data_IF_057813025159
#
_entry.id   IF_057813025159
#
_cell.length_a   1.000
_cell.length_b   1.000
_cell.length_c   1.000
_cell.angle_alpha   90.00
_cell.angle_beta   90.00
_cell.angle_gamma   90.00
#
_symmetry.space_group_name_H-M   'P 1'
#
loop_
_entity.id
_entity.type
_entity.pdbx_description
1 polymer ?
#
# COMPACT_ATOMS: atom_id res chain seq x y z
N UNK A 1 -4.29 -4.23 -4.69
CA UNK A 1 -3.42 -4.92 -6.56
C UNK A 1 -4.28 -5.87 -6.59
N UNK A 2 -4.70 -5.79 -8.32
CA UNK A 2 -5.52 -6.64 -8.90
C UNK A 2 -5.12 -7.25 -9.96
N UNK A 3 -4.51 -8.33 -9.42
CA UNK A 3 -3.94 -9.51 -10.71
C UNK A 3 -4.85 -10.41 -11.81
N UNK A 4 -4.02 -10.34 -12.76
CA UNK A 4 -4.39 -10.65 -14.27
C UNK A 4 -4.17 -12.34 -13.92
N UNK A 5 -5.24 -13.43 -15.16
CA UNK A 5 -4.92 -14.35 -15.19
C UNK A 5 -3.77 -15.14 -15.07
N UNK A 6 -2.59 -14.25 -15.74
CA UNK A 6 -1.65 -14.59 -15.95
C UNK A 6 -0.18 -14.99 -14.53
N UNK A 7 -0.78 -14.36 -13.52
CA UNK A 7 -0.31 -13.78 -12.30
C UNK A 7 -0.70 -15.01 -11.56
N UNK A 8 -2.24 -15.02 -11.58
CA UNK A 8 -2.93 -16.28 -11.45
C UNK A 8 -2.68 -17.56 -11.39
N UNK A 9 -2.28 -18.26 -12.44
CA UNK A 9 -1.83 -19.07 -13.35
C UNK A 9 -0.12 -19.45 -12.74
N UNK A 10 0.97 -18.94 -12.15
CA UNK A 10 2.06 -18.75 -11.54
C UNK A 10 2.20 -19.20 -10.52
N UNK A 11 1.07 -17.99 -9.73
CA UNK A 11 0.87 -18.14 -8.00
C UNK A 11 0.32 -19.60 -8.04
N UNK A 12 -0.51 -20.15 -8.35
CA UNK A 12 -0.97 -21.89 -8.43
C UNK A 12 -0.22 -22.74 -9.25
N UNK A 13 1.02 -22.43 -9.90
CA UNK A 13 1.73 -23.42 -10.70
C UNK A 13 0.74 -23.82 -11.77
N UNK A 14 -0.21 -23.58 -12.16
CA UNK A 14 -0.97 -23.97 -12.98
C UNK A 14 -1.16 -23.58 -14.42
N UNK A 15 -1.95 -24.10 -15.79
CA UNK A 15 -1.95 -23.55 -16.87
C UNK A 15 -3.10 -22.45 -16.69
N UNK A 16 -2.86 -21.49 -17.35
CA UNK A 16 -4.10 -20.40 -17.80
C UNK A 16 -5.56 -21.38 -18.19
N UNK A 17 -5.11 -22.00 -18.72
CA UNK A 17 -6.53 -22.91 -18.87
C UNK A 17 -7.43 -23.26 -17.63
N UNK A 18 -6.75 -23.98 -16.75
CA UNK A 18 -6.75 -24.62 -15.51
C UNK A 18 -7.57 -23.17 -14.58
N UNK A 19 -6.73 -22.28 -14.34
CA UNK A 19 -7.35 -20.71 -13.89
C UNK A 19 -8.82 -20.23 -14.80
N UNK A 20 -9.43 -20.06 -15.92
CA UNK A 20 -10.15 -19.84 -16.76
C UNK A 20 -11.28 -21.36 -16.25
N UNK A 21 -11.10 -21.98 -16.44
CA UNK A 21 -11.94 -24.14 -15.93
C UNK A 21 -12.48 -23.06 -14.30
N UNK A 22 -11.26 -23.08 -13.49
CA UNK A 22 -12.22 -22.45 -12.29
C UNK A 22 -12.99 -21.35 -11.97
N UNK A 23 -13.01 -20.59 -12.73
CA UNK A 23 -13.92 -19.82 -12.74
C UNK A 23 -15.09 -19.92 -13.52
N UNK A 24 -14.88 -20.93 -14.67
CA UNK A 24 -16.07 -21.25 -15.39
C UNK A 24 -17.07 -21.89 -14.25
N UNK A 25 -16.19 -22.89 -13.10
CA UNK A 25 -17.49 -23.32 -12.06
C UNK A 25 -17.16 -22.93 -10.96
N UNK A 26 -17.35 -21.63 -11.16
CA UNK A 26 -17.26 -20.48 -9.73
C UNK A 26 -16.96 -21.31 -8.43
N UNK A 27 -15.75 -22.15 -8.20
CA UNK A 27 -14.66 -22.45 -7.68
C UNK A 27 -14.07 -21.16 -7.02
N UNK A 28 -13.18 -20.41 -7.72
CA UNK A 28 -11.84 -19.32 -8.05
C UNK A 28 -13.21 -17.74 -8.04
N UNK A 29 -12.84 -17.18 -6.82
CA UNK A 29 -13.10 -15.65 -7.02
C UNK A 29 -12.64 -15.11 -7.86
N UNK A 30 -12.84 -14.31 -8.71
CA UNK A 30 -12.41 -13.15 -10.03
C UNK A 30 -13.38 -12.43 -10.37
N UNK A 31 -13.30 -11.08 -10.74
CA UNK A 31 -13.79 -10.24 -10.92
C UNK A 31 -13.25 -9.53 -12.35
N UNK A 32 -14.65 -9.22 -13.06
CA UNK A 32 -14.27 -8.90 -14.88
C UNK A 32 -14.47 -7.51 -14.55
N UNK A 33 -13.55 -6.76 -14.93
CA UNK A 33 -13.08 -5.59 -15.36
C UNK A 33 -12.90 -4.82 -16.65
N UNK A 34 -13.71 -4.15 -17.44
CA UNK A 34 -13.07 -3.58 -18.78
C UNK A 34 -12.70 -5.23 -19.48
N UNK A 35 -13.51 -6.35 -19.86
CA UNK A 35 -13.45 -7.38 -20.20
C UNK A 35 -12.56 -8.36 -19.60
N UNK A 36 -11.60 -8.25 -18.76
CA UNK A 36 -10.42 -8.80 -18.25
C UNK A 36 -10.96 -9.44 -17.00
N UNK A 37 -10.17 -10.43 -16.27
CA UNK A 37 -10.35 -11.43 -15.07
C UNK A 37 -9.44 -10.12 -14.46
N UNK A 38 -9.84 -9.96 -13.52
CA UNK A 38 -8.99 -9.52 -12.25
C UNK A 38 -9.20 -10.17 -10.79
N UNK A 39 -8.35 -10.15 -9.95
CA UNK A 39 -8.29 -11.08 -8.64
C UNK A 39 -7.88 -10.24 -7.82
N UNK A 40 -8.20 -10.71 -6.34
CA UNK A 40 -7.78 -9.58 -4.89
C UNK A 40 -7.10 -10.94 -4.46
N UNK A 41 -5.94 -10.38 -4.20
CA UNK A 41 -4.73 -11.15 -3.57
C UNK A 41 -5.21 -12.01 -2.20
N UNK A 42 -5.76 -10.87 -1.24
CA UNK A 42 -6.55 -11.50 -0.22
C UNK A 42 -7.59 -12.74 -0.76
N UNK A 43 -8.51 -12.40 -1.39
CA UNK A 43 -9.51 -13.49 -1.53
C UNK A 43 -8.71 -14.75 -2.40
N UNK A 44 -7.93 -14.46 -3.08
CA UNK A 44 -7.14 -15.96 -3.03
C UNK A 44 -6.68 -16.57 -2.45
N UNK A 45 -5.54 -15.88 -1.66
CA UNK A 45 -5.19 -16.51 -0.52
C UNK A 45 -6.25 -17.16 0.77
N UNK A 46 -7.05 -16.22 0.24
CA UNK A 46 -8.33 -17.09 1.80
C UNK A 46 -8.81 -18.47 0.98
N UNK A 47 -9.20 -18.43 -0.32
CA UNK A 47 -10.19 -19.37 -0.79
C UNK A 47 -8.67 -20.51 -1.36
N UNK A 48 -7.32 -20.25 -1.31
CA UNK A 48 -6.36 -21.44 -1.57
C UNK A 48 -6.24 -22.19 -0.32
N UNK A 49 -6.25 -21.31 1.05
CA UNK A 49 -6.44 -21.84 1.98
C UNK A 49 -7.76 -23.11 2.32
N UNK A 50 -8.67 -22.18 1.73
CA UNK A 50 -10.00 -23.25 1.98
C UNK A 50 -10.08 -24.48 1.60
N UNK A 51 -9.19 -24.01 0.56
CA UNK A 51 -9.87 -25.19 -0.95
C UNK A 51 -8.54 -26.29 -0.91
N UNK A 52 -7.48 -26.35 -0.08
CA UNK A 52 -6.15 -26.80 -0.07
C UNK A 52 -5.40 -26.97 -1.38
N UNK A 53 -5.86 -25.60 -1.74
CA UNK A 53 -4.70 -25.91 -2.58
C UNK A 53 -3.39 -24.90 -3.00
N UNK A 54 -2.18 -26.09 -3.30
CA UNK A 54 -0.54 -25.24 -2.76
C UNK A 54 -0.87 -23.72 -3.74
N UNK A 55 -0.24 -23.21 -3.01
CA UNK A 55 0.28 -21.45 -3.72
C UNK A 55 1.83 -21.75 -3.25
N UNK A 56 2.68 -20.90 -4.63
CA UNK A 56 4.08 -20.94 -4.53
C UNK A 56 4.31 -19.82 -3.27
N UNK A 57 5.34 -19.69 -2.75
CA UNK A 57 6.19 -18.41 -2.13
C UNK A 57 6.10 -17.24 -2.73
N UNK A 58 5.77 -17.13 -4.11
CA UNK A 58 5.92 -16.00 -4.59
C UNK A 58 4.83 -15.38 -4.50
N UNK A 59 3.54 -16.02 -4.01
CA UNK A 59 2.46 -15.04 -3.89
C UNK A 59 2.68 -14.00 -2.18
N UNK A 60 3.28 -14.64 -1.73
CA UNK A 60 4.17 -13.60 -0.45
C UNK A 60 4.91 -12.21 -1.29
N UNK A 61 5.50 -13.30 -2.45
CA UNK A 61 6.54 -11.46 -2.53
C UNK A 61 5.21 -10.54 -3.15
N UNK A 62 5.49 -9.12 -2.02
CA UNK A 62 4.67 -7.92 -2.44
C UNK A 62 5.51 -7.64 -4.14
N UNK A 63 4.81 -7.35 -5.57
CA UNK A 63 5.47 -6.95 -5.94
C UNK A 63 6.19 -5.82 -5.83
N UNK A 64 7.39 -6.14 -6.26
CA UNK A 64 8.61 -5.20 -6.18
C UNK A 64 8.05 -3.50 -6.42
N UNK A 65 8.19 -2.91 -5.12
CA UNK A 65 7.59 -1.11 -5.33
C UNK A 65 8.43 -0.20 -6.38
N UNK A 66 9.00 -0.81 -7.32
CA UNK A 66 10.70 -0.18 -7.45
C UNK A 66 11.57 -0.98 -6.52
N UNK A 67 13.07 -0.50 -6.50
CA UNK A 67 13.63 -0.27 -5.09
C UNK A 67 13.41 1.08 -4.30
N UNK A 68 12.51 0.66 -3.37
CA UNK A 68 12.17 1.68 -2.57
C UNK A 68 13.28 2.90 -2.10
N UNK A 69 13.51 4.02 -2.08
CA UNK A 69 14.35 5.17 -2.36
C UNK A 69 14.97 4.81 -0.84
N UNK A 70 16.43 4.21 -0.65
CA UNK A 70 17.29 4.81 0.89
C UNK A 70 16.68 5.69 2.04
N UNK A 71 16.64 5.78 2.85
CA UNK A 71 16.78 6.40 3.78
C UNK A 71 17.58 8.26 3.72
N UNK A 72 18.90 7.46 2.93
CA UNK A 72 19.68 8.32 2.45
C UNK A 72 18.94 9.25 1.44
N UNK A 73 18.48 8.64 0.74
CA UNK A 73 17.94 9.21 -0.98
C UNK A 73 16.12 9.98 -0.39
N UNK A 74 15.51 9.80 0.61
CA UNK A 74 14.27 9.86 1.16
C UNK A 74 14.46 11.34 1.99
N UNK A 75 15.47 11.07 2.50
CA UNK A 75 16.34 12.50 3.94
C UNK A 75 16.79 13.52 2.84
N UNK A 76 17.67 13.20 1.78
CA UNK A 76 18.08 14.27 0.70
C UNK A 76 17.05 14.69 -0.08
N UNK A 77 15.77 13.94 -0.25
CA UNK A 77 14.82 14.69 -0.98
C UNK A 77 13.30 15.42 0.20
N UNK A 78 13.35 14.72 0.94
CA UNK A 78 12.81 15.57 2.59
C UNK A 78 12.89 16.78 2.81
N UNK A 79 14.41 16.55 2.85
CA UNK A 79 15.27 17.92 4.14
C UNK A 79 15.38 17.50 5.12
N UNK A 80 16.24 18.68 6.18
CA UNK A 80 16.01 18.35 7.39
C UNK A 80 15.69 19.95 7.76
N UNK A 81 14.86 20.06 8.93
CA UNK A 81 14.43 21.51 9.34
C UNK A 81 14.62 21.95 11.18
N UNK A 82 14.28 22.66 11.04
CA UNK A 82 15.10 23.46 12.44
C UNK A 82 13.89 24.38 12.53
N UNK A 83 13.39 24.96 13.69
CA UNK A 83 13.13 25.54 14.38
C UNK A 83 11.21 25.60 13.76
N UNK A 84 10.92 24.54 13.75
CA UNK A 84 9.68 24.54 13.00
C UNK A 84 8.32 24.81 14.45
N UNK A 85 7.80 25.62 14.09
CA UNK A 85 7.21 26.40 15.50
C UNK A 85 5.53 25.83 15.54
N UNK A 86 5.22 25.51 16.82
CA UNK A 86 3.78 25.20 16.82
C UNK A 86 3.02 25.17 17.87
N UNK A 87 1.92 25.35 18.69
CA UNK A 87 2.01 25.52 20.43
C UNK A 87 0.72 23.78 20.49
N UNK A 88 0.56 23.27 19.22
CA UNK A 88 0.06 21.83 19.64
C UNK A 88 -0.28 21.26 18.58
N UNK A 89 -0.59 20.05 18.16
CA UNK A 89 -0.35 18.66 17.16
C UNK A 89 -0.89 19.30 15.88
N UNK A 90 -1.54 20.01 15.59
CA UNK A 90 -2.37 20.60 14.73
C UNK A 90 -1.49 21.19 13.96
N UNK A 91 -0.92 22.61 14.44
CA UNK A 91 -0.27 23.58 14.22
C UNK A 91 1.08 23.11 13.50
N UNK A 92 1.43 22.28 14.62
CA UNK A 92 3.48 21.81 13.99
C UNK A 92 3.06 21.10 12.92
N UNK A 93 2.09 19.90 12.77
CA UNK A 93 2.10 19.32 11.59
C UNK A 93 1.23 20.31 10.47
N UNK A 94 0.64 21.25 10.23
CA UNK A 94 0.11 21.90 8.98
C UNK A 94 1.61 22.84 8.97
N UNK A 95 2.67 23.54 9.53
CA UNK A 95 3.74 23.76 9.20
C UNK A 95 4.59 23.07 8.65
N UNK A 96 4.84 21.57 9.33
CA UNK A 96 5.32 20.39 8.55
C UNK A 96 5.31 20.53 7.30
N UNK A 97 3.84 20.19 6.95
CA UNK A 97 3.28 20.30 5.53
C UNK A 97 3.96 21.41 4.68
N UNK A 98 4.16 22.08 4.95
CA UNK A 98 4.19 23.76 4.40
C UNK A 98 5.51 23.60 4.14
N UNK A 99 6.59 23.56 4.91
CA UNK A 99 7.82 23.65 4.57
C UNK A 99 8.43 22.37 3.77
N UNK A 100 7.76 20.98 3.80
CA UNK A 100 8.05 20.05 2.68
C UNK A 100 8.23 20.50 1.35
N UNK A 101 9.23 20.14 1.10
CA UNK A 101 9.28 19.84 -0.64
C UNK A 101 8.55 19.27 -1.41
N UNK A 102 7.44 19.54 -1.09
CA UNK A 102 6.16 18.81 -2.36
C UNK A 102 6.36 19.16 -3.31
N UNK A 103 5.44 18.61 -4.11
CA UNK A 103 5.49 18.51 -5.65
C UNK A 103 4.21 19.60 -5.77
N UNK A 104 4.01 20.34 -7.08
CA UNK A 104 3.07 21.40 -6.93
C UNK A 104 1.48 20.99 -7.12
N UNK A 105 1.52 19.86 -7.92
CA UNK A 105 0.30 18.77 -8.08
C UNK A 105 -0.02 18.35 -6.44
N UNK A 106 0.78 17.91 -5.53
CA UNK A 106 0.21 17.76 -3.92
C UNK A 106 -0.85 18.76 -3.39
N UNK A 107 -1.85 18.81 -3.18
CA UNK A 107 -2.46 19.21 -2.34
C UNK A 107 -2.03 19.07 -0.83
N UNK A 108 -1.75 20.08 -0.41
CA UNK A 108 -0.83 20.42 1.00
C UNK A 108 -2.44 20.00 2.08
N UNK A 109 -3.68 20.55 1.67
CA UNK A 109 -4.32 20.35 2.69
C UNK A 109 -5.02 19.79 3.24
N UNK A 110 -5.18 18.74 1.66
CA UNK A 110 -5.60 16.96 1.63
C UNK A 110 -4.54 16.22 2.34
N UNK A 111 -3.73 16.30 2.43
CA UNK A 111 -2.32 15.64 2.96
C UNK A 111 -2.48 15.71 4.51
N UNK A 112 -2.57 17.44 4.95
CA UNK A 112 -2.64 17.69 6.25
C UNK A 112 -3.49 16.96 7.13
N UNK A 113 -4.93 16.93 6.50
CA UNK A 113 -6.79 16.51 6.95
C UNK A 113 -5.74 14.48 7.18
N UNK A 114 -5.22 14.59 6.06
CA UNK A 114 -4.43 12.76 6.39
C UNK A 114 -3.92 12.32 7.21
N UNK A 115 -2.82 13.72 7.57
CA UNK A 115 -1.65 13.29 8.79
C UNK A 115 -2.78 13.48 10.06
N UNK A 116 -3.59 14.17 10.37
CA UNK A 116 -4.51 14.54 11.52
C UNK A 116 -5.30 13.57 11.72
N UNK A 117 -6.05 12.91 10.47
CA UNK A 117 -7.21 11.47 10.21
C UNK A 117 -6.19 10.80 11.36
N UNK A 118 -5.00 10.02 10.71
CA UNK A 118 -3.86 9.24 11.36
C UNK A 118 -3.66 9.27 12.45
N UNK A 119 -3.44 10.79 13.24
CA UNK A 119 -2.99 11.14 14.01
C UNK A 119 -3.92 10.74 15.35
N UNK A 120 -5.55 11.21 15.12
CA UNK A 120 -6.74 11.04 15.52
C UNK A 120 -6.52 9.36 16.35
N UNK A 121 -6.58 8.62 15.33
CA UNK A 121 -6.62 6.88 15.69
C UNK A 121 -5.59 6.47 16.75
N UNK A 122 -4.48 7.21 16.84
CA UNK A 122 -3.52 6.76 17.94
C UNK A 122 -2.34 7.86 17.34
N UNK A 123 -1.54 8.16 18.82
CA UNK A 123 -0.12 9.13 19.13
C UNK A 123 0.53 8.41 17.97
N UNK A 124 1.24 9.08 16.91
CA UNK A 124 2.32 8.70 16.35
C UNK A 124 3.62 8.96 17.42
N UNK A 125 3.60 9.52 18.75
CA UNK A 125 4.68 9.72 19.59
C UNK A 125 5.52 8.18 20.23
N UNK A 126 6.73 8.18 19.91
CA UNK A 126 7.27 7.03 19.92
C UNK A 126 8.10 7.27 21.50
N UNK A 127 7.81 7.90 22.31
CA UNK A 127 8.43 8.48 23.29
C UNK A 127 9.76 9.40 23.03
N UNK A 128 10.19 9.59 24.41
CA UNK A 128 11.30 10.16 24.24
C UNK A 128 11.90 11.68 23.64
N UNK A 129 10.65 12.44 23.51
CA UNK A 129 9.84 13.68 22.80
C UNK A 129 10.34 13.25 20.90
N UNK A 130 9.82 11.93 20.35
CA UNK A 130 10.41 11.72 19.11
C UNK A 130 9.21 11.00 18.62
N UNK A 131 8.71 11.81 17.37
CA UNK A 131 7.18 11.18 16.53
C UNK A 131 7.69 11.11 15.53
N UNK A 132 6.59 9.90 14.55
CA UNK A 132 6.78 9.54 13.52
C UNK A 132 5.24 10.04 12.65
N UNK A 133 4.55 11.30 12.30
CA UNK A 133 3.82 11.38 11.63
C UNK A 133 3.78 10.46 10.03
N UNK A 134 2.57 9.90 10.06
CA UNK A 134 2.62 9.43 8.69
C UNK A 134 1.09 9.07 8.47
#
# INVERSE_FOLDING_TARGET
MKLLVKDVAKIFEVSEKTIYRWIAQKKLPAHRINEQYRFNRTELLEWATASRVPVSADILKEEDQGELPGLEDSMRAGGVYYRVFGKDKPSVLREVVQIMPLPEEVDRGFLLEVLLARESLGSTGIGGGVAIPH
#
